data_IF_557103592633
#
_entry.id   IF_557103592633
#
_cell.length_a   1.000
_cell.length_b   1.000
_cell.length_c   1.000
_cell.angle_alpha   90.00
_cell.angle_beta   90.00
_cell.angle_gamma   90.00
#
_symmetry.space_group_name_H-M   'P 1'
#
loop_
_entity.id
_entity.type
_entity.pdbx_description
1 polymer ?
#
# COMPACT_ATOMS: atom_id res chain seq x y z
N UNK A 1 15.65 51.28 -33.99
CA UNK A 1 14.21 50.99 -34.56
C UNK A 1 13.23 49.89 -34.15
N UNK A 2 13.74 48.97 -35.75
CA UNK A 2 13.54 47.32 -35.53
C UNK A 2 13.22 46.67 -34.21
N UNK A 3 14.19 46.65 -33.59
CA UNK A 3 14.25 45.56 -32.47
C UNK A 3 12.75 46.46 -31.34
N UNK A 4 12.79 47.57 -31.25
CA UNK A 4 11.76 48.04 -30.79
C UNK A 4 10.42 48.44 -30.89
N UNK A 5 10.53 48.02 -32.21
CA UNK A 5 9.16 47.30 -32.85
C UNK A 5 8.27 46.20 -32.51
N UNK A 6 9.23 45.02 -32.79
CA UNK A 6 9.35 43.97 -32.73
C UNK A 6 8.81 43.65 -30.89
N UNK A 7 9.47 44.55 -29.88
CA UNK A 7 9.30 43.57 -28.45
C UNK A 7 7.73 44.79 -28.18
N UNK A 8 7.52 45.99 -28.73
CA UNK A 8 5.88 46.78 -28.59
C UNK A 8 5.22 45.71 -29.39
N UNK A 9 5.08 44.96 -30.60
CA UNK A 9 4.27 43.96 -31.35
C UNK A 9 4.01 42.88 -30.33
N UNK A 10 5.10 42.47 -29.47
CA UNK A 10 4.97 40.94 -28.47
C UNK A 10 4.18 41.32 -27.67
N UNK A 11 4.29 43.06 -27.05
CA UNK A 11 3.73 43.14 -25.74
C UNK A 11 2.18 43.67 -25.88
N UNK A 12 1.90 44.15 -27.35
CA UNK A 12 0.48 44.17 -27.81
C UNK A 12 -0.31 42.88 -27.79
N UNK A 13 0.26 41.89 -28.16
CA UNK A 13 -0.38 40.32 -28.38
C UNK A 13 -0.82 40.32 -27.24
N UNK A 14 -0.06 40.33 -25.77
CA UNK A 14 -0.50 39.99 -24.48
C UNK A 14 -1.20 40.89 -23.86
N UNK A 15 -1.54 41.58 -24.02
CA UNK A 15 -2.13 42.68 -23.01
C UNK A 15 -3.79 42.91 -23.19
N UNK A 16 -4.83 42.90 -22.34
CA UNK A 16 -6.22 43.21 -22.19
C UNK A 16 -6.57 44.71 -22.60
N UNK A 17 -7.71 44.60 -23.10
CA UNK A 17 -8.30 46.13 -23.34
C UNK A 17 -8.62 46.86 -22.66
N UNK A 18 -8.04 46.52 -21.41
CA UNK A 18 -7.85 47.55 -20.61
C UNK A 18 -7.03 48.96 -20.15
N UNK A 19 -5.61 48.04 -20.86
CA UNK A 19 -4.34 48.81 -21.21
C UNK A 19 -4.59 49.98 -22.43
N UNK A 20 -5.04 50.03 -23.02
CA UNK A 20 -5.32 50.70 -24.50
C UNK A 20 -6.04 52.30 -24.09
N UNK A 21 -6.34 52.59 -22.77
CA UNK A 21 -6.81 53.77 -22.90
C UNK A 21 -5.69 54.34 -21.74
N UNK A 22 -4.85 54.12 -21.24
CA UNK A 22 -3.59 54.65 -20.73
C UNK A 22 -2.24 55.41 -21.48
N UNK A 23 -2.66 55.14 -22.76
CA UNK A 23 -1.54 55.31 -24.09
C UNK A 23 -2.25 56.56 -24.62
N UNK A 24 -3.00 57.11 -24.34
CA UNK A 24 -3.16 58.20 -25.01
C UNK A 24 -2.23 59.20 -25.49
N UNK A 25 -2.16 59.63 -26.77
CA UNK A 25 -1.46 60.48 -27.63
C UNK A 25 -0.67 61.53 -26.70
N UNK A 26 -0.82 62.39 -26.08
CA UNK A 26 0.12 63.27 -25.22
C UNK A 26 1.37 62.74 -24.54
N UNK A 27 1.52 61.49 -24.73
CA UNK A 27 2.96 60.79 -24.18
C UNK A 27 3.77 60.31 -25.28
N UNK A 28 3.23 60.33 -26.86
CA UNK A 28 3.46 60.07 -27.77
C UNK A 28 5.05 61.15 -28.27
N UNK A 29 4.36 62.19 -28.44
CA UNK A 29 5.47 63.68 -28.64
C UNK A 29 6.64 63.75 -27.28
N UNK A 30 6.17 63.66 -25.93
CA UNK A 30 6.81 63.50 -24.92
C UNK A 30 8.11 62.60 -24.69
N UNK A 31 7.72 61.37 -25.11
CA UNK A 31 8.27 60.14 -25.39
C UNK A 31 9.79 59.99 -26.57
N UNK A 32 9.10 61.01 -27.40
CA UNK A 32 9.86 61.13 -29.26
C UNK A 32 11.14 62.68 -28.44
N UNK A 33 11.38 63.31 -27.43
CA UNK A 33 11.88 64.02 -27.39
C UNK A 33 12.79 63.50 -25.77
N UNK A 34 12.18 62.28 -25.25
CA UNK A 34 13.21 62.10 -24.40
C UNK A 34 13.92 60.96 -24.89
N UNK A 35 14.12 60.87 -26.40
CA UNK A 35 14.78 59.29 -26.79
C UNK A 35 16.05 59.40 -27.06
N UNK A 36 17.32 60.63 -26.27
CA UNK A 36 18.33 60.45 -26.64
C UNK A 36 18.99 60.76 -25.43
N UNK A 37 18.58 60.19 -24.41
CA UNK A 37 19.23 60.22 -23.15
C UNK A 37 19.20 58.60 -22.77
N UNK A 38 20.36 58.85 -21.49
CA UNK A 38 20.37 57.08 -20.38
C UNK A 38 19.12 56.92 -20.03
N UNK A 39 17.95 57.60 -19.73
CA UNK A 39 16.65 57.05 -19.54
C UNK A 39 16.17 55.96 -20.14
N UNK A 40 16.53 55.77 -21.41
CA UNK A 40 15.73 54.56 -21.75
C UNK A 40 16.35 53.39 -21.83
N UNK A 41 17.96 53.63 -21.73
CA UNK A 41 19.14 52.95 -20.86
C UNK A 41 18.33 52.09 -19.80
N UNK A 42 18.60 53.02 -18.79
CA UNK A 42 18.05 52.75 -17.33
C UNK A 42 16.72 52.20 -17.13
N UNK A 43 15.65 52.72 -18.20
CA UNK A 43 14.39 51.98 -18.31
C UNK A 43 14.43 50.62 -19.16
N UNK A 44 14.70 50.03 -19.77
CA UNK A 44 15.31 48.75 -20.42
C UNK A 44 16.30 47.79 -19.61
N UNK A 45 17.08 48.33 -18.84
CA UNK A 45 17.78 47.99 -17.93
C UNK A 45 17.19 47.38 -16.58
N UNK A 46 16.43 48.71 -16.21
CA UNK A 46 15.38 48.19 -15.12
C UNK A 46 14.17 47.13 -15.48
N UNK A 47 13.63 47.26 -16.62
CA UNK A 47 12.55 46.06 -17.03
C UNK A 47 13.01 44.79 -17.29
N UNK A 48 14.42 44.51 -17.89
CA UNK A 48 15.34 43.55 -18.16
C UNK A 48 15.52 43.13 -16.45
N UNK A 49 16.15 43.76 -15.56
CA UNK A 49 16.57 43.21 -14.23
C UNK A 49 15.67 43.09 -13.41
N UNK A 50 14.47 43.42 -13.73
CA UNK A 50 13.07 43.06 -12.99
C UNK A 50 12.62 41.85 -13.54
N UNK A 51 12.30 41.62 -14.78
CA UNK A 51 12.22 40.33 -15.85
C UNK A 51 12.99 39.58 -15.17
N UNK A 52 13.80 39.78 -14.97
CA UNK A 52 15.23 38.70 -14.88
C UNK A 52 15.09 37.99 -13.17
N UNK A 53 14.99 39.22 -12.52
CA UNK A 53 14.93 39.00 -10.87
C UNK A 53 13.38 37.56 -10.96
N UNK A 54 12.04 38.38 -11.19
CA UNK A 54 11.37 38.12 -11.57
C UNK A 54 11.22 36.52 -11.77
N UNK A 55 11.88 36.26 -12.80
CA UNK A 55 12.29 34.73 -13.55
C UNK A 55 13.27 33.90 -12.34
N UNK A 56 14.12 34.63 -11.81
CA UNK A 56 15.51 33.91 -10.66
C UNK A 56 14.42 33.73 -9.91
N UNK A 57 13.53 34.40 -8.75
CA UNK A 57 12.83 34.50 -8.00
C UNK A 57 11.72 32.81 -8.36
N UNK A 58 10.97 32.91 -9.09
CA UNK A 58 10.09 31.95 -9.90
C UNK A 58 10.80 30.52 -9.53
N UNK A 59 11.96 30.69 -10.38
CA UNK A 59 12.91 29.14 -10.39
C UNK A 59 13.25 28.61 -8.59
N UNK A 60 13.54 29.36 -8.24
CA UNK A 60 13.76 29.85 -6.85
C UNK A 60 12.81 29.38 -6.27
N UNK A 61 11.61 30.00 -6.23
CA UNK A 61 10.09 29.03 -5.37
C UNK A 61 10.01 27.86 -6.00
N UNK A 62 10.07 27.76 -6.98
CA UNK A 62 9.47 26.50 -7.80
C UNK A 62 10.72 25.00 -7.55
N UNK A 63 12.00 25.79 -7.36
CA UNK A 63 12.85 24.51 -7.37
C UNK A 63 12.89 23.96 -5.38
N UNK A 64 12.52 25.06 -4.27
CA UNK A 64 12.14 24.89 -3.02
C UNK A 64 10.98 24.64 -3.08
N UNK A 65 9.42 24.33 -3.72
CA UNK A 65 8.81 23.62 -3.54
C UNK A 65 8.56 21.97 -4.10
N UNK A 66 9.28 22.16 -4.82
CA UNK A 66 9.51 20.88 -5.32
C UNK A 66 10.67 19.79 -4.53
N UNK A 67 11.41 20.35 -3.83
CA UNK A 67 12.44 20.32 -2.72
C UNK A 67 11.18 19.77 -1.29
N UNK A 68 10.45 20.63 -0.88
CA UNK A 68 9.47 19.82 0.00
C UNK A 68 8.29 19.07 -0.24
N UNK A 69 8.14 19.46 -1.19
CA UNK A 69 7.09 18.15 -2.11
C UNK A 69 7.95 16.50 -2.08
N UNK A 70 8.97 16.43 -2.82
CA UNK A 70 9.66 15.07 -2.42
C UNK A 70 10.30 14.56 -1.16
N UNK A 71 10.96 15.96 -0.15
CA UNK A 71 11.09 15.53 0.95
C UNK A 71 10.09 15.14 1.55
N UNK A 72 8.88 15.45 1.89
CA UNK A 72 7.27 15.12 2.02
C UNK A 72 6.86 13.11 1.69
N UNK A 73 6.98 13.78 0.49
CA UNK A 73 6.60 12.28 -0.05
C UNK A 73 7.89 10.79 0.45
N UNK A 74 9.22 11.26 0.99
CA UNK A 74 10.06 10.10 0.92
C UNK A 74 10.19 10.17 2.72
N UNK A 75 9.48 10.33 3.31
CA UNK A 75 9.02 10.79 4.58
C UNK A 75 7.43 10.47 5.03
N UNK A 76 6.60 10.23 4.51
CA UNK A 76 5.45 9.51 4.03
C UNK A 76 5.43 8.32 3.69
N UNK A 77 6.59 7.80 2.98
CA UNK A 77 7.05 6.19 2.49
C UNK A 77 7.86 5.75 3.39
N UNK A 78 9.17 6.27 4.05
CA UNK A 78 9.65 5.69 5.61
C UNK A 78 7.92 5.28 6.26
N UNK A 79 7.25 6.37 6.63
CA UNK A 79 6.26 6.17 7.72
C UNK A 79 5.32 5.18 6.95
N UNK A 80 5.32 5.10 5.94
CA UNK A 80 4.07 3.79 5.51
C UNK A 80 4.76 2.50 5.56
N UNK A 81 5.85 2.49 5.15
CA UNK A 81 6.54 1.36 5.43
C UNK A 81 7.15 0.49 7.06
N UNK A 82 7.25 2.10 7.78
CA UNK A 82 7.24 1.41 9.43
C UNK A 82 5.99 1.09 9.84
N UNK A 83 5.24 1.04 9.20
CA UNK A 83 3.90 1.24 9.69
C UNK A 83 3.12 -0.45 9.12
N UNK A 84 3.21 -0.65 7.80
CA UNK A 84 3.62 -1.88 7.09
C UNK A 84 4.29 -2.67 7.94
N UNK A 85 5.74 -2.51 7.92
CA UNK A 85 6.70 -3.63 8.83
C UNK A 85 5.95 -4.12 10.20
N UNK A 86 5.51 -3.14 11.16
CA UNK A 86 4.44 -3.12 12.35
C UNK A 86 3.74 -4.24 12.04
N UNK A 87 2.52 -4.02 11.05
CA UNK A 87 1.42 -5.23 11.30
C UNK A 87 1.88 -6.21 10.76
N UNK A 88 2.78 -6.56 9.23
CA UNK A 88 3.42 -7.62 8.67
C UNK A 88 4.50 -8.46 10.30
N UNK A 89 4.72 -7.81 11.01
CA UNK A 89 5.24 -8.47 12.40
C UNK A 89 4.71 -8.64 13.63
N UNK A 90 4.05 -8.08 13.57
CA UNK A 90 2.14 -8.25 15.01
C UNK A 90 1.76 -9.77 13.98
N UNK A 91 1.34 -10.14 12.77
CA UNK A 91 0.74 -10.86 12.12
C UNK A 91 1.70 -11.95 12.22
N UNK A 92 2.82 -12.42 12.39
CA UNK A 92 4.14 -13.19 11.86
C UNK A 92 4.56 -13.65 13.58
N UNK A 93 3.95 -12.69 14.29
CA UNK A 93 4.20 -13.11 16.25
C UNK A 93 2.67 -13.96 16.79
N UNK A 94 1.44 -13.38 15.99
CA UNK A 94 0.15 -14.38 15.97
C UNK A 94 0.29 -15.43 15.31
N UNK A 95 0.80 -15.77 14.25
CA UNK A 95 1.03 -16.93 13.42
C UNK A 95 2.14 -18.14 14.29
N UNK A 96 2.89 -17.54 14.83
CA UNK A 96 3.97 -18.42 15.32
C UNK A 96 3.86 -19.15 16.68
N UNK A 97 3.32 -17.73 17.72
CA UNK A 97 2.57 -18.17 18.82
C UNK A 97 1.68 -19.06 19.28
N UNK A 98 0.96 -18.40 18.19
CA UNK A 98 -0.84 -19.25 18.40
C UNK A 98 -1.83 -19.93 17.54
N UNK A 99 -1.80 -19.44 16.50
CA UNK A 99 -2.13 -19.59 15.25
C UNK A 99 -1.85 -21.40 14.60
N UNK A 100 -0.61 -21.05 14.42
CA UNK A 100 0.16 -22.06 13.84
C UNK A 100 -0.28 -23.81 14.70
N UNK A 101 0.54 -23.63 16.03
CA UNK A 101 -0.07 -24.67 16.81
C UNK A 101 -1.22 -24.92 17.09
N UNK A 102 -2.73 -24.01 16.89
CA UNK A 102 -4.10 -24.66 17.17
C UNK A 102 -4.19 -25.14 15.67
N UNK A 103 -3.90 -24.34 14.77
CA UNK A 103 -4.70 -25.29 13.41
C UNK A 103 -3.67 -27.02 13.35
N UNK A 104 -2.60 -26.85 13.95
CA UNK A 104 -1.71 -28.56 13.93
C UNK A 104 -2.37 -29.20 14.72
N UNK A 105 -2.56 -28.34 15.98
CA UNK A 105 -2.94 -29.70 16.78
C UNK A 105 -5.05 -29.89 16.37
N UNK A 106 -5.26 -28.98 15.87
CA UNK A 106 -6.80 -29.39 15.89
C UNK A 106 -7.18 -30.33 14.59
N UNK A 107 -6.28 -30.23 13.61
CA UNK A 107 -5.93 -31.32 12.51
C UNK A 107 -5.74 -32.34 12.73
N UNK A 108 -4.60 -32.62 13.59
CA UNK A 108 -3.99 -33.85 14.33
C UNK A 108 -5.13 -34.79 14.61
N UNK A 109 -6.11 -33.92 15.89
CA UNK A 109 -7.19 -34.66 16.58
C UNK A 109 -8.13 -34.59 16.18
N UNK A 110 -8.66 -34.42 15.21
CA UNK A 110 -9.72 -34.83 14.01
C UNK A 110 -9.27 -35.33 13.14
N UNK A 111 -7.97 -35.69 12.39
CA UNK A 111 -7.74 -36.64 11.75
C UNK A 111 -7.90 -38.13 12.64
N UNK A 112 -7.36 -37.83 14.35
CA UNK A 112 -7.46 -38.83 14.81
C UNK A 112 -8.81 -39.56 15.36
N UNK A 113 -9.40 -38.38 15.61
CA UNK A 113 -11.28 -39.21 15.66
C UNK A 113 -11.97 -39.45 14.61
N UNK A 114 -11.43 -39.13 13.36
CA UNK A 114 -11.82 -39.48 12.21
C UNK A 114 -11.96 -41.05 11.69
N UNK A 115 -10.18 -41.57 12.24
CA UNK A 115 -10.07 -42.92 11.95
C UNK A 115 -10.36 -43.78 12.70
N UNK A 116 -10.75 -43.34 14.54
CA UNK A 116 -11.36 -44.27 15.40
C UNK A 116 -12.63 -44.21 14.75
N UNK A 117 -13.58 -43.24 14.18
CA UNK A 117 -14.61 -43.39 13.88
C UNK A 117 -14.57 -44.26 12.71
N UNK A 118 -14.08 -44.27 11.69
CA UNK A 118 -13.96 -45.76 10.66
C UNK A 118 -13.63 -46.68 11.24
N UNK A 119 -12.37 -46.74 12.15
CA UNK A 119 -12.22 -48.36 12.97
C UNK A 119 -13.43 -48.86 13.46
N UNK A 120 -13.99 -48.08 14.09
CA UNK A 120 -15.78 -48.87 15.03
C UNK A 120 -16.63 -48.95 14.03
N UNK A 121 -16.87 -48.12 12.99
CA UNK A 121 -17.93 -48.58 11.91
C UNK A 121 -17.62 -50.16 10.99
N UNK A 122 -15.94 -50.11 10.77
CA UNK A 122 -15.75 -51.33 10.37
C UNK A 122 -15.17 -52.46 11.34
N UNK A 123 -15.05 -52.44 12.74
CA UNK A 123 -15.35 -53.25 13.67
C UNK A 123 -15.57 -53.18 15.48
N UNK A 124 -16.85 -52.96 15.43
CA UNK A 124 -17.63 -52.85 16.45
C UNK A 124 -17.10 -52.85 17.81
N UNK A 125 -16.36 -53.75 18.03
CA UNK A 125 -15.69 -54.75 19.07
C UNK A 125 -14.58 -53.75 19.46
N UNK A 126 -14.04 -52.85 18.71
CA UNK A 126 -12.73 -51.92 19.17
C UNK A 126 -12.87 -51.03 20.58
N UNK A 127 -12.34 -51.53 21.30
CA UNK A 127 -12.10 -50.88 22.72
C UNK A 127 -11.03 -49.26 22.76
N UNK A 128 -10.99 -48.57 21.58
CA UNK A 128 -10.53 -47.74 21.30
C UNK A 128 -10.90 -46.42 21.40
N UNK A 129 -10.42 -45.67 22.86
CA UNK A 129 -11.04 -44.75 23.32
C UNK A 129 -10.44 -43.49 22.87
N UNK A 130 -10.89 -42.52 22.53
CA UNK A 130 -10.36 -40.90 22.77
C UNK A 130 -10.92 -40.02 23.74
N UNK A 131 -9.60 -39.26 24.60
CA UNK A 131 -9.97 -38.92 25.44
C UNK A 131 -9.84 -37.44 24.93
N UNK A 132 -10.87 -36.43 24.89
CA UNK A 132 -10.54 -35.29 24.06
C UNK A 132 -10.20 -34.30 25.10
N UNK A 133 -9.72 -33.62 24.33
CA UNK A 133 -8.48 -32.56 24.82
C UNK A 133 -8.68 -31.73 23.86
N UNK A 134 -10.12 -30.70 23.99
CA UNK A 134 -9.84 -29.15 22.81
C UNK A 134 -9.27 -28.48 23.92
N UNK A 135 -8.31 -27.51 22.55
CA UNK A 135 -8.24 -25.89 22.65
C UNK A 135 -9.44 -24.87 23.05
N UNK A 136 -9.88 -24.61 24.35
CA UNK A 136 -10.67 -24.01 24.70
C UNK A 136 -10.54 -22.73 25.01
N UNK A 137 -9.03 -21.73 24.49
CA UNK A 137 -8.60 -20.82 24.94
C UNK A 137 -9.17 -19.76 23.93
N UNK A 138 -9.61 -18.15 24.55
CA UNK A 138 -9.79 -17.11 23.52
C UNK A 138 -8.91 -16.89 23.29
N UNK A 139 -8.92 -16.01 22.09
CA UNK A 139 -7.96 -14.95 21.70
C UNK A 139 -8.36 -13.58 21.64
N UNK A 140 -7.49 -12.24 21.47
CA UNK A 140 -7.70 -11.15 21.08
C UNK A 140 -7.87 -10.99 20.13
N UNK A 141 -8.62 -9.87 19.73
CA UNK A 141 -9.01 -9.30 18.09
C UNK A 141 -7.67 -8.16 18.11
N UNK A 142 -6.82 -8.42 17.06
CA UNK A 142 -6.30 -7.96 16.64
C UNK A 142 -6.65 -6.55 16.11
N UNK A 143 -5.75 -5.19 16.47
CA UNK A 143 -6.41 -3.69 16.09
C UNK A 143 -4.47 -3.29 15.84
N UNK A 144 -4.05 -3.47 14.94
CA UNK A 144 -2.63 -2.64 14.28
C UNK A 144 -3.52 -1.43 13.66
N UNK A 145 -1.99 -0.69 13.77
CA UNK A 145 -2.44 1.05 13.00
C UNK A 145 -2.73 1.12 11.59
N UNK A 146 -4.13 0.38 10.81
CA UNK A 146 -4.74 0.30 9.54
C UNK A 146 -4.83 1.69 9.60
N UNK A 147 -5.56 2.14 9.90
CA UNK A 147 -6.25 3.74 9.99
C UNK A 147 -5.17 4.72 8.99
N UNK A 148 -3.77 5.19 9.87
CA UNK A 148 -2.87 5.89 9.74
C UNK A 148 -2.24 5.16 8.11
N UNK A 149 -2.11 3.71 8.17
CA UNK A 149 -1.64 2.93 6.80
C UNK A 149 -2.45 3.52 5.66
N UNK A 150 -3.70 3.34 5.55
CA UNK A 150 -4.85 3.91 4.87
C UNK A 150 -4.59 5.20 4.19
N UNK A 151 -4.56 6.47 5.19
CA UNK A 151 -4.39 7.71 5.31
C UNK A 151 -3.02 7.72 4.11
N UNK A 152 -1.57 7.48 4.61
CA UNK A 152 -0.82 7.64 3.97
C UNK A 152 -0.37 6.87 2.74
N UNK A 153 -1.06 6.10 2.73
CA UNK A 153 -1.19 5.34 1.40
C UNK A 153 -2.23 6.08 0.20
N UNK A 154 -3.19 5.84 0.68
CA UNK A 154 -3.92 6.79 0.08
C UNK A 154 -4.01 8.04 -0.52
N UNK A 155 -4.07 9.80 0.54
CA UNK A 155 -3.83 10.30 0.77
C UNK A 155 -2.66 10.98 0.13
N UNK A 156 -1.75 10.46 0.91
CA UNK A 156 0.08 11.52 1.04
C UNK A 156 1.45 10.66 -0.30
N UNK A 157 0.78 9.54 -0.40
CA UNK A 157 1.28 9.05 -1.71
C UNK A 157 1.12 9.59 -2.76
N UNK A 158 1.81 9.48 -3.66
CA UNK A 158 1.47 9.62 -5.26
C UNK A 158 1.77 8.09 -5.94
N UNK A 159 1.58 7.12 -5.67
CA UNK A 159 1.94 6.05 -5.91
C UNK A 159 0.90 4.85 -6.71
N UNK A 160 1.15 3.51 -7.11
CA UNK A 160 0.62 3.31 -7.94
C UNK A 160 -0.80 1.99 -7.33
N UNK A 161 -1.46 1.96 -8.62
CA UNK A 161 -3.08 0.99 -7.78
C UNK A 161 -2.73 -0.42 -6.96
N UNK A 162 -1.11 -0.75 -7.37
CA UNK A 162 -1.25 -1.41 -6.83
C UNK A 162 -0.95 -1.74 -5.33
N UNK A 163 -0.14 -0.58 -4.92
CA UNK A 163 0.38 -0.42 -3.61
C UNK A 163 -1.29 0.22 -2.43
N UNK A 164 -2.14 0.75 -3.20
CA UNK A 164 -3.78 0.90 -3.21
C UNK A 164 -4.57 -0.16 -2.81
N UNK A 165 -4.15 -1.20 -3.23
CA UNK A 165 -5.03 -2.00 -3.68
C UNK A 165 -4.54 -3.28 -2.65
N UNK A 166 -3.06 -3.19 -2.30
CA UNK A 166 -2.51 -4.65 -0.81
C UNK A 166 -3.34 -3.60 0.28
N UNK A 167 -2.89 -2.02 0.27
CA UNK A 167 -3.73 -1.55 1.76
C UNK A 167 -4.66 -1.69 1.96
N UNK A 168 -5.95 -1.67 0.85
CA UNK A 168 -7.25 -2.27 1.47
C UNK A 168 -7.19 -3.99 1.72
N UNK A 169 -6.31 -4.78 0.79
CA UNK A 169 -6.47 -6.05 0.81
C UNK A 169 -6.13 -6.14 2.13
N UNK A 170 -5.30 -5.73 3.00
CA UNK A 170 -4.62 -5.88 4.49
C UNK A 170 -6.14 -5.60 5.37
N UNK A 171 -6.56 -4.22 5.17
CA UNK A 171 -7.81 -3.86 5.87
C UNK A 171 -8.95 -5.07 6.02
N UNK A 172 -8.83 -5.77 4.89
CA UNK A 172 -10.26 -6.60 4.18
C UNK A 172 -9.72 -7.72 5.31
N UNK A 173 -8.46 -8.57 5.04
CA UNK A 173 -7.67 -9.27 6.03
C UNK A 173 -7.68 -9.35 7.57
N UNK A 174 -7.67 -8.29 7.78
CA UNK A 174 -7.67 -7.77 9.24
C UNK A 174 -8.89 -7.94 9.87
N UNK A 175 -10.30 -7.22 8.97
CA UNK A 175 -11.69 -7.18 9.41
C UNK A 175 -11.82 -8.87 9.50
N UNK A 176 -11.42 -10.18 8.56
CA UNK A 176 -12.35 -11.39 8.42
C UNK A 176 -11.35 -12.24 9.85
N UNK A 177 -9.88 -11.52 10.16
CA UNK A 177 -9.22 -12.34 11.09
C UNK A 177 -9.91 -11.87 12.61
N UNK A 178 -10.28 -10.63 12.40
CA UNK A 178 -10.94 -10.23 13.56
C UNK A 178 -12.50 -11.16 13.89
N UNK A 179 -13.23 -11.62 12.90
CA UNK A 179 -14.80 -12.01 12.80
C UNK A 179 -14.25 -13.73 13.34
N UNK A 180 -13.24 -13.70 12.40
CA UNK A 180 -13.03 -15.88 12.78
C UNK A 180 -12.53 -15.92 14.23
N UNK A 181 -11.46 -14.79 14.67
CA UNK A 181 -11.44 -14.96 16.05
C UNK A 181 -12.57 -14.71 17.14
N UNK A 182 -13.79 -13.85 16.49
CA UNK A 182 -14.48 -13.44 17.62
C UNK A 182 -15.72 -14.60 17.57
N UNK A 183 -16.06 -14.86 16.43
CA UNK A 183 -16.96 -16.41 15.87
C UNK A 183 -16.62 -17.41 16.94
N UNK A 184 -15.35 -17.80 16.73
CA UNK A 184 -13.98 -19.20 17.57
C UNK A 184 -14.70 -19.00 19.29
N UNK A 185 -14.68 -17.77 19.66
CA UNK A 185 -14.72 -17.65 21.26
C UNK A 185 -16.21 -17.31 21.33
N UNK A 186 -17.19 -16.91 20.65
CA UNK A 186 -18.69 -17.48 20.49
C UNK A 186 -18.97 -18.84 21.15
N UNK A 187 -18.24 -19.96 19.55
CA UNK A 187 -18.35 -21.11 20.16
C UNK A 187 -17.76 -21.88 20.83
N UNK A 188 -16.74 -20.80 21.68
CA UNK A 188 -15.60 -21.83 22.70
C UNK A 188 -16.69 -21.24 24.25
N UNK A 189 -17.46 -19.94 24.19
CA UNK A 189 -17.91 -20.02 25.86
C UNK A 189 -19.90 -21.20 25.46
N UNK A 190 -20.00 -21.09 24.19
CA UNK A 190 -21.32 -22.01 24.11
C UNK A 190 -20.98 -23.62 24.37
N UNK A 191 -19.26 -24.04 23.87
CA UNK A 191 -18.72 -25.13 24.44
C UNK A 191 -18.91 -24.95 25.73
N UNK A 192 -18.63 -24.24 26.49
CA UNK A 192 -18.32 -24.24 28.24
C UNK A 192 -19.63 -24.27 29.00
N UNK A 193 -20.73 -23.57 28.18
CA UNK A 193 -21.71 -23.80 28.83
C UNK A 193 -22.71 -25.02 28.41
N UNK A 194 -22.63 -26.03 27.86
CA UNK A 194 -22.47 -27.38 27.54
C UNK A 194 -24.39 -26.79 26.81
N UNK A 195 -24.42 -25.33 26.35
CA UNK A 195 -26.02 -25.88 25.22
C UNK A 195 -25.50 -25.99 24.22
N UNK A 196 -25.85 -27.28 24.04
CA UNK A 196 -25.46 -27.88 22.02
C UNK A 196 -27.18 -27.85 21.86
N UNK A 197 -27.54 -27.97 20.56
CA UNK A 197 -28.40 -28.68 19.65
C UNK A 197 -28.72 -29.93 20.44
N UNK A 198 -30.12 -30.52 20.63
CA UNK A 198 -30.75 -31.49 20.37
C UNK A 198 -30.19 -32.70 19.62
N UNK A 199 -29.25 -33.52 20.17
CA UNK A 199 -28.29 -34.47 19.79
C UNK A 199 -26.83 -34.25 19.36
N UNK A 200 -26.46 -33.07 19.31
CA UNK A 200 -25.13 -32.74 19.33
C UNK A 200 -24.59 -33.43 20.67
N UNK A 201 -23.39 -33.13 20.35
CA UNK A 201 -22.19 -33.20 22.06
C UNK A 201 -21.29 -32.39 21.05
N UNK A 202 -20.20 -31.73 22.47
CA UNK A 202 -19.01 -30.91 22.28
C UNK A 202 -18.43 -31.66 21.32
N UNK A 203 -17.72 -32.74 21.01
CA UNK A 203 -17.01 -33.51 20.09
C UNK A 203 -17.68 -33.46 19.22
N UNK A 204 -18.57 -33.63 18.66
CA UNK A 204 -19.67 -33.28 17.26
C UNK A 204 -19.40 -31.63 16.92
N UNK A 205 -19.58 -30.83 17.70
CA UNK A 205 -19.41 -29.55 17.68
C UNK A 205 -18.02 -29.15 17.13
N UNK A 206 -16.96 -29.37 18.26
CA UNK A 206 -15.92 -28.77 18.01
C UNK A 206 -15.06 -29.48 16.41
N UNK A 207 -15.57 -30.93 16.44
CA UNK A 207 -14.75 -31.41 14.64
C UNK A 207 -15.68 -31.37 13.67
N UNK A 208 -16.44 -31.01 14.04
CA UNK A 208 -17.74 -31.03 12.87
C UNK A 208 -18.00 -32.58 12.77
N UNK A 209 -18.46 -33.49 13.24
CA UNK A 209 -18.52 -34.97 12.92
C UNK A 209 -20.43 -34.73 13.06
N UNK A 210 -20.89 -35.88 12.13
CA UNK A 210 -22.87 -35.86 12.13
C UNK A 210 -23.08 -35.97 13.47
N UNK A 211 -24.44 -35.48 13.69
CA UNK A 211 -25.51 -35.74 15.03
C UNK A 211 -26.80 -35.49 14.93
N UNK A 212 -27.06 -36.07 15.83
CA UNK A 212 -29.12 -36.31 15.62
C UNK A 212 -28.92 -37.01 13.86
N UNK A 213 -30.00 -36.63 13.36
CA UNK A 213 -30.51 -37.10 12.03
C UNK A 213 -29.85 -36.67 10.73
N UNK A 214 -28.28 -36.43 11.24
CA UNK A 214 -27.52 -36.24 10.13
C UNK A 214 -26.88 -34.69 10.13
N UNK A 215 -27.41 -34.06 11.14
CA UNK A 215 -26.75 -32.67 11.17
C UNK A 215 -25.20 -32.27 10.94
N UNK A 216 -24.38 -31.48 10.48
CA UNK A 216 -23.10 -31.25 10.81
C UNK A 216 -23.07 -29.74 10.78
N UNK A 217 -21.94 -29.13 12.03
CA UNK A 217 -22.14 -27.82 12.05
C UNK A 217 -20.30 -28.25 11.95
N UNK A 218 -19.81 -26.89 11.38
CA UNK A 218 -18.13 -27.10 10.92
C UNK A 218 -17.85 -25.75 10.97
N UNK A 219 -18.17 -25.29 11.76
CA UNK A 219 -18.44 -23.35 12.28
C UNK A 219 -16.50 -23.36 12.74
N UNK A 220 -16.31 -24.23 14.18
CA UNK A 220 -15.38 -23.92 14.40
C UNK A 220 -14.19 -24.24 13.85
N UNK A 221 -14.02 -25.35 13.03
CA UNK A 221 -12.86 -25.72 12.25
C UNK A 221 -12.76 -24.78 10.96
N UNK A 222 -14.01 -24.05 10.43
CA UNK A 222 -13.78 -22.86 9.44
C UNK A 222 -13.41 -21.51 10.02
N UNK A 223 -13.64 -21.49 11.37
CA UNK A 223 -12.95 -20.37 12.00
C UNK A 223 -11.66 -20.76 12.18
N UNK A 224 -10.92 -21.74 12.25
CA UNK A 224 -9.80 -22.08 12.94
C UNK A 224 -8.44 -22.07 11.35
N UNK A 225 -9.49 -22.38 10.01
CA UNK A 225 -8.83 -22.11 9.06
C UNK A 225 -8.70 -20.94 8.70
N UNK A 226 -10.12 -19.96 8.69
CA UNK A 226 -9.75 -18.60 8.56
C UNK A 226 -8.92 -17.65 9.23
N UNK A 227 -8.62 -17.97 10.49
CA UNK A 227 -7.95 -17.53 11.26
C UNK A 227 -6.48 -17.62 10.51
N UNK A 228 -6.22 -18.88 10.77
CA UNK A 228 -4.53 -18.74 9.48
C UNK A 228 -4.47 -18.39 8.31
N UNK A 229 -5.51 -18.18 7.48
CA UNK A 229 -5.37 -17.93 5.88
C UNK A 229 -5.47 -16.37 6.33
N UNK A 230 -6.24 -16.20 6.96
CA UNK A 230 -7.00 -14.00 6.31
C UNK A 230 -6.06 -13.77 7.56
N UNK A 231 -4.82 -14.57 8.34
CA UNK A 231 -3.32 -13.89 8.94
C UNK A 231 -2.17 -14.11 7.71
N UNK A 232 -2.16 -15.14 7.50
CA UNK A 232 -1.67 -15.69 6.41
C UNK A 232 -1.47 -14.21 5.00
N UNK A 233 -2.82 -13.79 4.42
CA UNK A 233 -3.04 -13.19 3.90
C UNK A 233 -2.42 -11.55 4.36
N UNK A 234 -2.44 -10.63 5.52
CA UNK A 234 -1.83 -9.57 6.30
C UNK A 234 -0.70 -10.03 5.83
N UNK A 235 0.24 -11.12 6.85
CA UNK A 235 1.60 -11.22 6.43
C UNK A 235 1.61 -10.70 5.15
N UNK A 236 1.31 -11.31 4.36
CA UNK A 236 1.83 -11.76 2.84
C UNK A 236 1.74 -10.00 2.02
N UNK A 237 0.39 -9.38 2.15
CA UNK A 237 0.09 -8.16 1.51
C UNK A 237 1.22 -7.20 2.17
N UNK A 238 1.29 -6.91 3.90
CA UNK A 238 2.14 -6.10 4.19
C UNK A 238 3.82 -6.63 4.01
N UNK A 239 3.80 -7.12 3.63
CA UNK A 239 5.90 -7.87 3.40
C UNK A 239 5.68 -7.21 1.41
N UNK A 240 4.64 -7.58 1.22
CA UNK A 240 4.57 -6.60 -0.74
C UNK A 240 4.47 -5.50 -0.44
N UNK A 241 3.68 -4.74 0.24
CA UNK A 241 3.50 -3.41 0.24
C UNK A 241 4.95 -2.69 0.51
N UNK A 242 5.26 -2.98 1.91
CA UNK A 242 6.89 -2.55 2.36
C UNK A 242 7.80 -2.89 1.05
N UNK A 243 7.61 -3.64 0.26
CA UNK A 243 8.70 -3.80 -0.93
C UNK A 243 8.34 -2.41 -2.07
N UNK A 244 6.48 -2.30 -2.15
CA UNK A 244 6.42 -1.47 -3.47
C UNK A 244 6.32 -0.44 -3.25
N UNK A 245 6.12 0.10 -1.25
CA UNK A 245 6.73 1.33 -0.85
C UNK A 245 7.82 1.67 -1.10
N UNK A 246 9.19 0.66 -0.59
CA UNK A 246 10.78 1.30 -0.84
C UNK A 246 11.25 1.18 -2.51
N UNK A 247 10.47 0.75 -3.09
CA UNK A 247 10.41 0.77 -4.83
C UNK A 247 9.99 2.60 -5.30
N UNK A 248 9.31 2.67 -4.70
CA UNK A 248 8.60 3.91 -4.64
C UNK A 248 9.54 5.61 -4.29
N UNK A 249 10.11 4.76 -2.56
CA UNK A 249 11.09 5.61 -2.28
C UNK A 249 12.31 5.96 -2.81
N UNK A 250 12.97 4.67 -3.53
CA UNK A 250 14.20 5.09 -4.37
C UNK A 250 14.04 5.40 -5.79
N UNK A 251 12.90 4.99 -6.62
CA UNK A 251 12.12 6.11 -7.45
C UNK A 251 12.24 7.64 -6.94
N UNK A 252 11.27 8.36 -6.14
CA UNK A 252 11.62 9.49 -5.75
C UNK A 252 12.92 9.92 -5.07
N UNK A 253 13.74 9.37 -4.46
CA UNK A 253 15.32 9.66 -4.13
C UNK A 253 15.77 10.07 -5.37
N UNK A 254 15.61 9.11 -6.37
CA UNK A 254 16.47 9.66 -7.86
C UNK A 254 15.63 10.73 -8.77
N UNK A 255 14.77 11.08 -8.34
CA UNK A 255 13.54 12.15 -8.70
C UNK A 255 14.22 13.32 -8.02
N UNK A 256 14.39 13.42 -6.96
CA UNK A 256 15.41 14.58 -6.05
C UNK A 256 16.69 14.42 -6.75
N UNK A 257 17.05 13.75 -6.36
CA UNK A 257 18.77 14.21 -6.77
C UNK A 257 18.73 13.99 -8.32
N UNK A 258 18.37 13.84 -9.27
CA UNK A 258 18.46 14.48 -10.35
C UNK A 258 17.89 15.67 -10.71
N UNK A 259 16.73 16.18 -10.15
CA UNK A 259 16.10 17.31 -10.30
C UNK A 259 16.41 18.82 -9.61
N UNK A 260 16.81 17.83 -8.10
CA UNK A 260 17.44 19.43 -6.86
C UNK A 260 19.25 19.82 -7.18
N UNK A 261 19.80 18.22 -7.71
CA UNK A 261 21.32 18.29 -7.74
C UNK A 261 21.90 18.37 -5.85
N UNK A 262 20.63 17.75 -5.33
CA UNK A 262 21.21 17.50 -3.83
C UNK A 262 20.88 16.07 -3.44
N UNK A 263 21.24 15.80 -2.64
CA UNK A 263 21.32 14.39 -2.06
C UNK A 263 20.14 14.64 -1.13
N UNK A 264 19.52 13.12 -1.66
CA UNK A 264 17.82 12.74 -0.93
C UNK A 264 18.53 12.16 0.61
N UNK A 265 16.83 12.51 1.08
CA UNK A 265 16.84 12.30 2.86
C UNK A 265 16.53 10.74 2.26
N UNK A 266 17.24 9.40 3.83
CA UNK A 266 17.37 8.35 3.19
C UNK A 266 15.87 7.44 3.49
N UNK A 267 16.20 6.61 2.00
CA UNK A 267 14.85 5.39 2.51
C UNK A 267 15.15 4.51 3.30
N UNK A 268 14.07 4.31 4.38
CA UNK A 268 14.63 2.66 5.32
C UNK A 268 14.87 1.36 4.83
N UNK A 269 15.47 0.83 5.11
CA UNK A 269 15.35 -0.63 4.33
C UNK A 269 14.97 -1.56 5.59
N UNK A 270 13.83 -2.60 4.66
CA UNK A 270 13.25 -3.40 5.87
C UNK A 270 13.25 -4.70 5.33
N UNK A 271 14.12 -5.41 6.19
CA UNK A 271 14.19 -7.12 6.19
C UNK A 271 13.15 -8.32 6.65
N UNK A 272 13.16 -9.35 6.02
CA UNK A 272 11.99 -10.53 6.81
C UNK A 272 12.85 -11.57 6.14
N UNK A 273 14.29 -11.70 6.21
CA UNK A 273 15.02 -12.77 6.33
C UNK A 273 14.44 -13.78 6.84
N UNK A 274 14.49 -13.49 8.74
CA UNK A 274 14.96 -14.14 9.63
C UNK A 274 13.18 -15.08 9.70
N UNK A 275 12.45 -14.71 9.47
CA UNK A 275 10.46 -14.76 9.16
C UNK A 275 10.99 -15.89 7.83
N UNK A 276 11.61 -15.47 7.01
CA UNK A 276 11.76 -16.25 5.71
C UNK A 276 11.94 -17.68 5.93
N UNK A 277 13.33 -17.71 6.85
CA UNK A 277 14.31 -18.61 7.10
C UNK A 277 13.36 -19.75 7.76
N UNK A 278 12.44 -19.19 8.99
CA UNK A 278 11.55 -19.70 9.41
C UNK A 278 10.70 -20.32 9.21
N UNK A 279 10.13 -20.13 7.90
CA UNK A 279 8.51 -20.20 6.92
C UNK A 279 7.64 -20.15 7.38
N UNK A 280 7.67 -18.74 8.08
CA UNK A 280 6.48 -17.65 8.43
C UNK A 280 5.76 -16.72 7.55
N UNK A 281 6.49 -16.52 6.55
CA UNK A 281 6.18 -15.70 5.16
C UNK A 281 5.27 -16.40 4.27
N UNK A 282 4.09 -16.57 3.95
CA UNK A 282 3.77 -17.13 2.61
C UNK A 282 4.11 -17.39 1.40
N UNK A 283 4.16 -18.34 0.77
CA UNK A 283 4.92 -18.13 -0.78
C UNK A 283 3.94 -17.78 -1.73
N UNK A 284 4.34 -16.65 -2.75
CA UNK A 284 3.77 -15.93 -4.18
C UNK A 284 2.90 -16.84 -4.68
N UNK A 285 3.19 -17.87 -4.73
CA UNK A 285 2.26 -19.29 -5.49
C UNK A 285 1.07 -19.77 -4.80
N UNK A 286 0.57 -18.83 -3.45
CA UNK A 286 -0.60 -19.24 -3.15
C UNK A 286 -1.14 -18.11 -3.81
N UNK A 287 -1.07 -16.81 -4.01
CA UNK A 287 -1.73 -15.80 -4.80
C UNK A 287 -1.31 -15.25 -6.34
N UNK A 288 -1.43 -16.45 -6.82
CA UNK A 288 -1.26 -15.72 -8.77
C UNK A 288 -2.54 -15.10 -9.31
N UNK A 289 -3.80 -15.67 -9.13
CA UNK A 289 -5.25 -14.43 -9.17
C UNK A 289 -4.60 -13.28 -8.67
N UNK A 290 -4.24 -12.55 -7.70
CA UNK A 290 -3.99 -11.44 -7.40
C UNK A 290 -2.75 -10.21 -8.31
N UNK A 291 -1.80 -11.26 -8.52
CA UNK A 291 -0.69 -10.79 -9.57
C UNK A 291 -1.30 -10.42 -11.05
N UNK A 292 -2.44 -11.81 -11.07
CA UNK A 292 -2.90 -11.49 -13.18
C UNK A 292 -3.37 -9.83 -12.97
N UNK A 293 -3.68 -9.07 -12.10
CA UNK A 293 -5.14 -8.21 -11.86
C UNK A 293 -4.07 -6.93 -12.31
N UNK A 294 -2.46 -6.69 -12.04
CA UNK A 294 -1.79 -5.91 -11.88
C UNK A 294 -0.68 -5.89 -12.89
N UNK A 295 -0.86 -6.42 -14.45
CA UNK A 295 -0.02 -6.65 -15.34
C UNK A 295 1.06 -5.36 -15.65
N UNK A 296 2.21 -5.41 -15.69
CA UNK A 296 2.79 -4.09 -16.29
C UNK A 296 3.29 -4.34 -17.29
N UNK A 297 2.53 -2.91 -17.61
CA UNK A 297 2.56 -2.20 -19.14
C UNK A 297 3.84 -2.97 -19.72
N UNK A 298 4.06 -3.92 -20.91
CA UNK A 298 5.55 -4.18 -22.00
C UNK A 298 5.98 -3.39 -21.94
N UNK A 299 7.60 -3.01 -21.10
CA UNK A 299 8.43 -1.91 -21.58
C UNK A 299 8.68 -1.68 -23.24
N UNK A 300 7.66 -0.21 -23.50
CA UNK A 300 7.84 -0.23 -24.78
C UNK A 300 9.60 0.10 -25.28
N UNK A 301 9.64 -1.32 -26.47
CA UNK A 301 11.34 -0.92 -26.71
C UNK A 301 11.62 0.25 -27.41
N UNK A 302 12.29 1.44 -26.86
CA UNK A 302 12.70 2.73 -27.09
C UNK A 302 13.61 2.40 -27.81
N UNK A 303 14.31 1.14 -28.17
CA UNK A 303 15.33 0.94 -29.46
C UNK A 303 14.62 0.21 -30.66
N UNK A 304 13.29 0.76 -31.13
CA UNK A 304 12.64 0.08 -32.47
C UNK A 304 13.09 1.14 -33.02
N UNK A 305 12.53 2.07 -32.62
CA UNK A 305 12.45 3.43 -33.57
C UNK A 305 13.93 3.84 -33.69
N UNK A 306 15.43 3.97 -32.56
CA UNK A 306 16.58 3.61 -33.11
C UNK A 306 17.26 2.99 -33.92
N UNK A 307 16.65 1.56 -33.92
CA UNK A 307 16.84 0.68 -35.60
C UNK A 307 16.05 0.99 -36.97
N UNK A 308 15.30 1.52 -37.01
CA UNK A 308 14.72 1.96 -38.01
C UNK A 308 15.23 3.34 -38.07
N UNK A 309 15.50 4.15 -37.70
CA UNK A 309 16.11 5.48 -38.21
C UNK A 309 18.04 5.34 -38.51
N UNK A 310 18.70 4.30 -38.33
CA UNK A 310 19.94 3.46 -38.28
C UNK A 310 19.54 2.51 -39.50
N UNK A 311 18.85 2.62 -40.10
CA UNK A 311 18.80 1.66 -41.14
C UNK A 311 18.43 2.55 -42.45
N UNK A 312 18.73 3.32 -43.18
CA UNK A 312 18.78 3.55 -44.76
C UNK A 312 20.54 4.00 -45.34
N UNK A 313 20.75 3.52 -45.89
CA UNK A 313 21.88 2.68 -46.46
C UNK A 313 23.23 3.66 -46.56
#
# INVERSE_FOLDING_TARGET
>A
MDKLQTLITTIKDHTSPLIDNLFNLSTWETIKSFSNSSFTTSLVGALAGAFAGAMAAQRIAERSKLRDELTKEIRNVNAGMTIALSIASSAIGLKKQYLQPIKEKYATDKKTIEQIIKTRKSHPESSETYAFSGDLRTLSTSKPPIDPLKEIVFTRLSINNRSLSLTSAIAESLEHLNYSIATRNELIKSFKSGNFSFGADIISMYFGLPFGDGHVNQEFGDCIEGMASHNDEIIFFSVLLCKDLHQHGLYTATRFEKKLTSTAPNINEVSFDEARREGLIPENEEYPTWFSSFQEKPKKNENFWRRLCNKNP
#
